data_IF_329063306642
#
_entry.id   IF_329063306642
#
_cell.length_a   1.000
_cell.length_b   1.000
_cell.length_c   1.000
_cell.angle_alpha   90.00
_cell.angle_beta   90.00
_cell.angle_gamma   90.00
#
_symmetry.space_group_name_H-M   'P 1'
#
loop_
_entity.id
_entity.type
_entity.pdbx_description
1 polymer ?
#
# COMPACT_ATOMS: atom_id res chain seq x y z
N UNK A 1 0.47 20.81 11.43
CA UNK A 1 -0.75 20.46 10.21
C UNK A 1 -0.43 19.34 9.78
N UNK A 2 -1.23 18.69 9.05
CA UNK A 2 -0.59 17.26 8.47
C UNK A 2 -0.62 17.80 7.07
N UNK A 3 0.22 17.15 6.18
CA UNK A 3 1.18 17.18 5.10
C UNK A 3 0.40 16.27 3.87
N UNK A 4 0.12 16.66 2.92
CA UNK A 4 -0.35 15.77 1.72
C UNK A 4 0.30 16.14 0.54
N UNK A 5 1.16 14.69 0.23
CA UNK A 5 1.79 15.22 -1.03
C UNK A 5 1.43 13.96 -2.08
N UNK A 6 1.39 13.77 -3.09
CA UNK A 6 0.79 13.07 -4.21
C UNK A 6 2.42 13.21 -5.23
N UNK A 7 2.75 12.00 -5.26
CA UNK A 7 4.05 11.64 -6.61
C UNK A 7 4.13 10.35 -7.01
N UNK A 8 4.94 10.91 -7.76
CA UNK A 8 4.87 8.87 -8.88
C UNK A 8 6.54 8.63 -8.16
N UNK A 9 6.13 6.97 -7.96
CA UNK A 9 7.35 6.25 -7.58
C UNK A 9 8.07 4.82 -8.24
N UNK A 10 8.94 4.53 -8.97
CA UNK A 10 8.58 3.16 -8.96
C UNK A 10 9.43 2.33 -8.12
N UNK A 11 8.87 1.36 -7.93
CA UNK A 11 8.79 0.60 -6.46
C UNK A 11 9.31 -1.08 -6.85
N UNK A 12 10.55 -1.88 -6.21
CA UNK A 12 10.97 -2.77 -6.26
C UNK A 12 10.43 -4.01 -5.16
N UNK A 13 9.44 -4.81 -5.70
CA UNK A 13 9.13 -5.76 -5.17
C UNK A 13 8.94 -7.01 -5.08
N UNK A 14 9.13 -7.63 -3.81
CA UNK A 14 9.06 -9.06 -3.95
C UNK A 14 7.45 -9.49 -3.61
N UNK A 15 6.82 -10.54 -3.97
CA UNK A 15 5.50 -11.20 -3.93
C UNK A 15 4.38 -11.06 -2.70
N UNK A 16 5.65 -11.42 -1.44
CA UNK A 16 5.35 -11.02 -0.33
C UNK A 16 4.89 -9.67 0.24
N UNK A 17 6.42 -8.97 -0.20
CA UNK A 17 5.83 -7.27 0.23
C UNK A 17 4.44 -6.67 -0.59
N UNK A 18 4.37 -7.11 -1.71
CA UNK A 18 3.60 -7.11 -2.83
C UNK A 18 1.82 -7.20 -1.76
N UNK A 19 1.83 -8.44 -1.15
CA UNK A 19 0.43 -8.87 -0.62
C UNK A 19 0.42 -8.51 0.46
N UNK A 20 1.28 -7.95 1.15
CA UNK A 20 1.26 -7.10 3.07
C UNK A 20 0.64 -5.77 2.24
N UNK A 21 1.27 -4.89 1.03
CA UNK A 21 0.76 -3.66 0.61
C UNK A 21 -0.72 -3.77 0.17
N UNK A 22 -1.21 -5.40 -0.35
CA UNK A 22 -2.43 -5.14 -0.66
C UNK A 22 -3.32 -5.22 0.36
N UNK A 23 -3.15 -6.05 1.42
CA UNK A 23 -3.15 -6.26 2.55
C UNK A 23 -3.39 -4.60 3.52
N UNK A 24 -2.44 -3.76 3.51
CA UNK A 24 -3.00 -2.87 4.16
C UNK A 24 -4.06 -1.65 3.46
N UNK A 25 -3.73 -2.00 2.09
CA UNK A 25 -4.77 -0.62 1.70
C UNK A 25 -6.40 -1.29 1.62
N UNK A 26 -6.51 -2.84 1.71
CA UNK A 26 -7.71 -3.42 1.91
C UNK A 26 -8.43 -3.51 3.77
N UNK A 27 -7.95 -3.05 4.36
CA UNK A 27 -7.82 -3.07 5.75
C UNK A 27 -8.54 -1.07 5.72
N UNK A 28 -7.79 -0.60 4.89
CA UNK A 28 -8.23 1.25 5.14
C UNK A 28 -9.27 1.23 4.19
N UNK A 29 -9.54 0.61 2.93
CA UNK A 29 -10.61 0.61 2.55
C UNK A 29 -12.09 0.02 3.28
N UNK A 30 -11.87 -1.22 3.42
CA UNK A 30 -13.00 -2.11 4.70
C UNK A 30 -12.97 -1.20 5.93
N UNK A 31 -12.22 -0.52 5.98
CA UNK A 31 -12.40 0.73 7.67
C UNK A 31 -12.95 1.54 7.49
N UNK A 32 -13.09 2.31 6.22
CA UNK A 32 -14.37 3.25 5.45
C UNK A 32 -15.41 2.32 5.12
N UNK A 33 -15.46 1.67 4.28
CA UNK A 33 -16.93 1.19 3.91
C UNK A 33 -17.87 0.46 5.12
N UNK A 34 -16.83 0.10 6.13
CA UNK A 34 -17.55 -0.49 7.54
C UNK A 34 -17.97 0.28 8.63
N UNK A 35 -17.26 1.56 8.40
CA UNK A 35 -17.32 2.38 9.55
C UNK A 35 -16.41 2.21 10.68
N UNK A 36 -15.12 0.92 10.32
CA UNK A 36 -14.56 0.47 11.71
C UNK A 36 -14.29 1.64 13.27
N UNK A 37 -14.30 1.37 13.79
CA UNK A 37 -13.38 1.68 14.95
C UNK A 37 -11.97 1.72 15.01
N UNK A 38 -11.54 2.93 15.27
CA UNK A 38 -9.97 3.21 15.15
C UNK A 38 -9.05 2.17 15.90
N UNK A 39 -10.02 1.47 17.51
CA UNK A 39 -9.21 0.04 17.77
C UNK A 39 -9.08 -0.97 16.79
N UNK A 40 -9.73 -1.14 16.03
CA UNK A 40 -9.92 -2.28 15.08
C UNK A 40 -8.77 -2.26 14.04
N UNK A 41 -9.06 -1.42 13.65
CA UNK A 41 -8.03 -0.41 11.94
C UNK A 41 -6.46 -0.87 12.73
N UNK A 42 -6.51 -0.32 13.94
CA UNK A 42 -5.28 -0.44 14.84
C UNK A 42 -4.89 -2.01 14.70
N UNK A 43 -5.58 -2.74 15.08
CA UNK A 43 -5.38 -4.07 15.48
C UNK A 43 -5.23 -4.81 14.66
N UNK A 44 -5.52 -4.86 12.97
CA UNK A 44 -5.43 -5.36 11.51
C UNK A 44 -4.06 -4.74 11.03
N UNK A 45 -4.04 -3.49 11.46
CA UNK A 45 -2.49 -2.79 11.17
C UNK A 45 -1.11 -3.23 11.92
N UNK A 46 -1.43 -3.60 13.03
CA UNK A 46 -0.48 -3.80 13.94
C UNK A 46 -0.34 -5.22 13.66
N UNK A 47 -1.20 -6.24 13.25
CA UNK A 47 -0.74 -7.36 12.68
C UNK A 47 -0.29 -7.49 11.31
N UNK A 48 -0.64 -6.87 10.74
CA UNK A 48 0.33 -6.50 9.04
C UNK A 48 1.73 -6.05 10.01
N UNK A 49 1.96 -5.00 10.46
CA UNK A 49 2.92 -4.58 10.74
C UNK A 49 4.03 -5.66 11.90
N UNK A 50 3.95 -6.96 12.15
CA UNK A 50 4.06 -7.71 12.93
C UNK A 50 5.11 -8.60 12.15
N UNK A 51 4.19 -8.84 10.46
CA UNK A 51 4.65 -9.62 9.51
C UNK A 51 5.69 -9.29 8.63
N UNK A 52 6.00 -7.91 8.71
CA UNK A 52 6.42 -6.92 7.35
C UNK A 52 8.04 -6.50 8.19
N UNK A 53 8.38 -7.42 7.19
CA UNK A 53 10.36 -7.53 7.84
C UNK A 53 10.88 -6.65 6.77
N UNK A 54 10.24 -5.14 5.97
CA UNK A 54 10.43 -4.32 5.11
C UNK A 54 10.27 -2.87 5.47
N UNK A 55 10.87 -2.06 5.36
CA UNK A 55 10.83 -0.27 5.75
C UNK A 55 9.96 -0.28 4.73
N UNK A 56 9.59 -0.45 3.32
CA UNK A 56 8.75 -0.56 2.13
C UNK A 56 7.27 -0.73 2.89
N UNK A 57 6.54 -1.84 3.29
CA UNK A 57 5.67 -2.28 4.11
C UNK A 57 5.60 -1.86 5.07
N UNK A 58 7.04 -1.12 5.76
CA UNK A 58 6.61 -0.27 6.99
C UNK A 58 6.32 1.05 6.85
N UNK A 59 6.51 1.65 5.68
CA UNK A 59 6.39 2.69 4.97
C UNK A 59 4.29 2.93 4.60
N UNK A 60 3.90 2.18 4.64
CA UNK A 60 2.48 1.39 4.78
C UNK A 60 1.11 1.65 6.33
N UNK A 61 2.68 1.15 6.89
CA UNK A 61 1.85 1.33 8.26
C UNK A 61 2.69 2.47 9.43
N UNK A 62 3.09 3.36 9.01
CA UNK A 62 3.68 3.96 9.80
C UNK A 62 4.66 3.69 10.50
N UNK A 63 5.64 4.21 11.37
CA UNK A 63 6.12 3.92 12.51
C UNK A 63 5.86 3.58 13.76
N UNK A 64 4.22 3.41 13.61
CA UNK A 64 3.78 3.03 14.64
C UNK A 64 2.00 3.02 14.47
N UNK A 65 1.41 1.89 14.52
CA UNK A 65 -0.10 1.34 13.69
C UNK A 65 -0.95 2.52 14.36
N UNK A 66 -0.97 3.19 15.19
CA UNK A 66 -1.21 4.62 15.85
C UNK A 66 -1.53 5.24 14.98
N UNK A 67 -0.38 5.89 14.14
CA UNK A 67 -0.12 7.14 13.34
C UNK A 67 -0.92 6.80 12.17
N UNK A 68 -1.79 5.21 11.74
CA UNK A 68 -1.82 5.54 10.38
C UNK A 68 -3.64 4.78 11.09
N UNK A 69 -3.92 4.67 12.31
CA UNK A 69 -5.40 4.78 12.45
C UNK A 69 -5.62 6.12 12.82
N UNK A 70 -4.83 7.19 13.20
CA UNK A 70 -5.28 8.34 13.63
C UNK A 70 -5.32 9.14 12.15
N UNK A 71 -4.39 8.73 11.12
CA UNK A 71 -4.16 9.93 9.82
C UNK A 71 -5.63 8.84 9.13
N UNK A 72 -5.85 7.54 9.32
CA UNK A 72 -7.31 7.37 8.72
C UNK A 72 -8.43 8.17 9.17
N UNK A 73 -8.40 7.40 10.93
CA UNK A 73 -9.75 8.44 11.12
C UNK A 73 -9.88 9.53 11.02
N UNK A 74 -8.82 10.56 10.73
CA UNK A 74 -8.78 12.14 10.29
C UNK A 74 -8.95 12.53 8.69
N UNK A 75 -8.62 11.26 7.91
CA UNK A 75 -9.00 11.20 6.43
C UNK A 75 -10.71 10.88 6.46
N UNK A 76 -11.32 9.88 6.97
CA UNK A 76 -12.33 9.65 6.89
C UNK A 76 -13.73 9.94 8.06
N UNK A 77 -13.11 10.93 8.64
CA UNK A 77 -13.29 12.33 9.24
C UNK A 77 -13.82 13.61 8.75
N UNK A 78 -12.88 13.52 7.78
CA UNK A 78 -12.68 15.15 7.06
C UNK A 78 -14.06 15.48 5.68
N UNK A 79 -14.29 16.02 5.56
CA UNK A 79 -15.48 16.61 4.30
C UNK A 79 -14.81 16.50 3.32
N UNK A 80 -13.30 16.89 2.43
CA UNK A 80 -12.81 16.96 1.44
C UNK A 80 -12.49 15.39 0.37
N UNK A 81 -12.74 14.47 1.76
CA UNK A 81 -11.78 13.25 1.29
C UNK A 81 -12.42 11.78 1.31
N UNK A 82 -14.11 12.07 1.15
CA UNK A 82 -14.88 10.47 1.28
C UNK A 82 -14.82 9.73 -0.07
N UNK A 83 -15.07 10.77 -0.75
CA UNK A 83 -15.27 9.90 -2.53
C UNK A 83 -14.04 9.93 -3.20
N UNK A 84 -13.21 11.24 -3.37
CA UNK A 84 -12.15 11.29 -4.39
C UNK A 84 -11.21 10.46 -3.82
N UNK A 85 -10.45 10.56 -2.79
CA UNK A 85 -9.27 9.50 -1.84
C UNK A 85 -9.90 8.23 -2.08
N UNK A 86 -11.06 8.16 -1.27
CA UNK A 86 -11.52 6.29 -1.24
C UNK A 86 -11.43 5.68 -2.58
N UNK A 87 -12.20 6.33 -3.67
CA UNK A 87 -11.79 6.01 -4.85
C UNK A 87 -10.31 5.71 -5.41
N UNK A 88 -9.85 7.15 -5.36
CA UNK A 88 -8.04 6.85 -5.57
C UNK A 88 -7.37 5.52 -4.60
N UNK A 89 -7.65 5.24 -4.02
CA UNK A 89 -7.20 3.64 -2.80
C UNK A 89 -7.76 2.74 -3.25
N UNK A 90 -9.15 2.93 -3.59
CA UNK A 90 -9.99 1.58 -4.31
C UNK A 90 -9.42 1.51 -5.26
N UNK A 91 -9.06 2.07 -6.73
CA UNK A 91 -8.27 1.78 -7.74
C UNK A 91 -6.75 1.71 -7.63
N UNK A 92 -6.06 2.29 -6.95
CA UNK A 92 -4.99 1.78 -6.28
C UNK A 92 -4.77 0.04 -6.07
N UNK A 93 -5.68 -0.35 -5.31
CA UNK A 93 -6.12 -1.05 -4.71
C UNK A 93 -6.35 -2.46 -5.72
N UNK A 94 -7.09 -2.23 -6.38
CA UNK A 94 -7.63 -3.04 -7.32
C UNK A 94 -6.54 -3.78 -8.47
N UNK A 95 -5.58 -2.15 -8.69
CA UNK A 95 -4.33 -2.57 -9.70
C UNK A 95 -3.36 -3.20 -9.04
N UNK A 96 -2.90 -3.01 -7.14
CA UNK A 96 -1.70 -3.46 -6.71
C UNK A 96 -2.56 -4.85 -6.36
N UNK A 97 -3.33 -5.78 -6.12
CA UNK A 97 -4.05 -7.36 -6.47
C UNK A 97 -3.79 -7.33 -7.41
N UNK A 98 -4.16 -6.99 -9.02
CA UNK A 98 -3.95 -7.90 -10.06
C UNK A 98 -2.30 -7.84 -10.26
N UNK A 99 -1.49 -7.26 -9.80
CA UNK A 99 0.09 -7.46 -9.81
C UNK A 99 0.29 -8.56 -9.11
N UNK A 100 -0.34 -8.87 -7.43
CA UNK A 100 0.19 -9.50 -6.67
C UNK A 100 -0.65 -10.61 -6.96
N UNK A 101 -1.66 -10.74 -7.00
CA UNK A 101 -2.49 -12.42 -8.44
C UNK A 101 -1.47 -12.68 -9.58
N UNK A 102 -0.95 -11.75 -9.93
CA UNK A 102 0.13 -12.42 -11.61
C UNK A 102 1.29 -12.69 -10.93
N UNK A 103 2.10 -11.91 -9.73
CA UNK A 103 3.25 -12.71 -9.31
C UNK A 103 3.24 -13.51 -8.95
N UNK A 104 2.16 -13.93 -7.76
CA UNK A 104 2.12 -15.01 -7.15
C UNK A 104 1.81 -16.55 -7.92
N UNK A 105 1.46 -16.29 -8.79
CA UNK A 105 1.01 -17.41 -9.87
C UNK A 105 2.89 -17.54 -10.74
N UNK A 106 3.36 -16.41 -10.75
CA UNK A 106 4.75 -16.88 -10.97
C UNK A 106 5.86 -16.72 -10.27
N UNK A 107 5.71 -16.82 -9.27
CA UNK A 107 6.77 -16.81 -7.87
C UNK A 107 7.99 -17.86 -8.16
N UNK A 108 7.42 -18.88 -8.77
CA UNK A 108 8.86 -20.17 -9.76
C UNK A 108 9.36 -19.41 -10.35
N UNK A 109 9.32 -18.53 -11.27
CA UNK A 109 9.82 -17.55 -12.43
C UNK A 109 10.83 -16.18 -11.92
N UNK A 110 10.23 -15.68 -10.91
CA UNK A 110 10.70 -14.19 -10.83
C UNK A 110 10.53 -14.29 -8.79
N UNK A 111 11.32 -13.10 -8.47
CA UNK A 111 11.80 -13.30 -7.08
C UNK A 111 11.18 -11.50 -6.55
N UNK A 112 11.67 -10.69 -7.37
CA UNK A 112 10.80 -9.32 -7.80
C UNK A 112 10.58 -8.88 -9.12
N UNK A 113 9.32 -7.99 -8.80
CA UNK A 113 8.89 -7.42 -9.86
C UNK A 113 8.80 -5.78 -9.41
N UNK A 114 8.98 -4.65 -10.47
CA UNK A 114 9.29 -3.49 -10.63
C UNK A 114 8.18 -2.80 -11.28
N UNK A 115 8.07 -1.60 -10.69
CA UNK A 115 6.63 -1.56 -11.84
C UNK A 115 6.24 0.49 -10.75
N UNK A 116 5.92 1.45 -12.19
CA UNK A 116 5.86 2.87 -11.24
C UNK A 116 4.55 2.80 -10.87
N UNK A 117 4.33 3.20 -9.27
CA UNK A 117 3.32 3.67 -8.95
C UNK A 117 2.71 4.79 -8.30
N UNK A 118 1.63 5.56 -8.53
CA UNK A 118 0.94 6.82 -8.04
C UNK A 118 0.96 6.58 -6.76
N UNK A 119 1.15 7.89 -5.51
CA UNK A 119 1.47 7.36 -3.95
C UNK A 119 0.62 8.69 -3.60
N UNK A 120 -0.53 8.85 -2.99
CA UNK A 120 -0.75 9.70 -1.87
C UNK A 120 -0.15 9.48 -0.29
N UNK A 121 0.56 10.27 0.31
CA UNK A 121 1.17 10.23 1.20
C UNK A 121 0.79 11.76 2.13
N UNK A 122 0.57 11.26 3.50
CA UNK A 122 -0.14 12.00 4.33
C UNK A 122 1.11 11.84 6.17
N UNK A 123 1.39 12.71 5.99
CA UNK A 123 2.08 13.31 7.12
C UNK A 123 1.91 13.56 8.52
N UNK A 124 1.49 13.20 9.84
CA UNK A 124 1.26 14.11 10.37
C UNK A 124 2.21 13.53 12.38
N UNK A 125 1.47 13.99 13.00
CA UNK A 125 2.30 13.39 14.31
C UNK A 125 2.73 12.22 14.54
N UNK A 126 2.32 11.56 14.15
CA UNK A 126 2.26 9.63 14.13
C UNK A 126 3.27 9.28 13.33
N UNK A 127 3.72 9.75 11.94
CA UNK A 127 4.52 9.79 11.22
C UNK A 127 3.86 9.59 9.86
N UNK A 128 4.93 9.35 8.58
CA UNK A 128 4.28 9.03 7.38
C UNK A 128 3.87 8.31 6.96
N UNK A 129 2.22 8.20 6.37
CA UNK A 129 1.49 6.95 5.55
C UNK A 129 1.43 7.15 4.18
N UNK A 130 1.84 6.08 3.45
CA UNK A 130 1.41 6.32 1.84
C UNK A 130 0.21 5.22 1.47
N UNK A 131 -0.42 5.76 0.69
CA UNK A 131 -1.33 4.81 -0.19
C UNK A 131 -0.98 4.81 -1.59
N UNK A 132 -1.12 3.66 -2.35
CA UNK A 132 -1.32 3.36 -4.18
C UNK A 132 -1.94 3.89 -4.47
N UNK A 133 -2.49 4.95 -5.10
CA UNK A 133 -3.78 5.06 -5.86
C UNK A 133 -3.73 4.80 -7.30
N UNK A 134 -2.59 4.46 -8.02
CA UNK A 134 -2.39 3.60 -8.99
C UNK A 134 -1.32 3.33 -9.66
N UNK A 135 -1.41 1.75 -10.08
CA UNK A 135 -0.05 0.92 -10.74
C UNK A 135 0.12 1.34 -11.92
N UNK A 136 1.38 1.46 -12.52
CA UNK A 136 1.67 1.22 -14.10
C UNK A 136 1.90 -0.62 -14.32
N UNK A 137 1.71 -0.53 -15.75
CA UNK A 137 2.62 -1.77 -15.81
C UNK A 137 3.34 -2.36 -15.13
N UNK A 138 4.00 -3.53 -15.03
CA UNK A 138 5.46 -4.14 -14.52
C UNK A 138 6.13 -3.96 -15.59
N UNK A 139 7.40 -2.89 -14.80
CA UNK A 139 8.25 -2.90 -16.18
C UNK A 139 8.96 -3.35 -16.03
N UNK A 140 9.38 -3.95 -15.50
CA UNK A 140 10.62 -5.50 -15.22
C UNK A 140 10.42 -6.14 -14.08
N UNK A 141 10.90 -7.46 -14.17
CA UNK A 141 11.07 -8.87 -13.34
C UNK A 141 12.43 -8.91 -13.10
N UNK A 142 12.43 -9.27 -11.79
CA UNK A 142 14.20 -10.26 -11.56
C UNK A 142 13.95 -11.58 -11.50
N UNK A 143 14.56 -12.38 -12.22
CA UNK A 143 14.43 -13.79 -12.61
C UNK A 143 15.15 -14.62 -10.79
N UNK A 144 14.60 -15.84 -10.72
CA UNK A 144 15.38 -16.07 -9.52
C UNK A 144 17.10 -16.43 -9.79
N UNK A 145 17.77 -16.40 -10.75
CA UNK A 145 19.31 -16.32 -10.66
C UNK A 145 19.66 -14.64 -10.79
N UNK A 146 18.62 -13.60 -10.43
CA UNK A 146 19.33 -12.58 -10.16
C UNK A 146 19.31 -11.44 -11.57
N UNK A 147 18.92 -12.24 -12.81
CA UNK A 147 18.91 -11.20 -14.17
C UNK A 147 17.52 -10.48 -14.08
N UNK A 148 17.71 -9.62 -14.58
CA UNK A 148 16.58 -8.33 -14.75
C UNK A 148 15.84 -8.62 -15.63
N UNK A 149 14.69 -8.90 -16.70
CA UNK A 149 14.07 -8.70 -17.68
C UNK A 149 13.37 -7.84 -18.20
N UNK A 150 12.96 -6.87 -19.23
CA UNK A 150 11.83 -6.24 -19.16
C UNK A 150 10.11 -6.63 -19.51
N UNK A 151 9.51 -6.41 -18.86
CA UNK A 151 7.77 -6.61 -19.62
C UNK A 151 7.67 -5.98 -20.99
N UNK A 152 7.65 -7.35 -21.87
CA UNK A 152 7.23 -6.92 -23.19
C UNK A 152 6.55 -6.30 -23.64
#
# INVERSE_FOLDING_TARGET
MADVREYTERISVTAYELNLIVRAQQVTVDAANQKASESWIRKQLTAIAGEANTIFALAFATRTAVGVALGLATLLAGPLATNYFLNSITTGLNATSRHASWFNVNTNKYKRIEFEAAFVEYSNAGGTTRYITQAGPIDRMQRLDGTWIYSS
#
